data_IF_149444087633
#
_entry.id   IF_149444087633
#
_cell.length_a   1.000
_cell.length_b   1.000
_cell.length_c   1.000
_cell.angle_alpha   90.00
_cell.angle_beta   90.00
_cell.angle_gamma   90.00
#
_symmetry.space_group_name_H-M   'P 1'
#
loop_
_entity.id
_entity.type
_entity.pdbx_description
1 polymer ?
#
# COMPACT_ATOMS: atom_id res chain seq x y z
N UNK A 1 26.59 7.54 -21.48
CA UNK A 1 26.90 6.72 -22.41
C UNK A 1 28.43 6.62 -23.15
N UNK A 2 29.24 5.96 -22.78
CA UNK A 2 30.26 5.84 -23.94
C UNK A 2 30.20 5.56 -25.44
N UNK A 3 30.66 6.66 -26.37
CA UNK A 3 30.56 6.18 -27.53
C UNK A 3 31.36 4.77 -27.97
N UNK A 4 30.48 3.77 -28.93
CA UNK A 4 31.24 2.69 -29.37
C UNK A 4 32.03 3.17 -29.78
N UNK A 5 33.87 2.36 -29.66
CA UNK A 5 35.03 2.44 -30.22
C UNK A 5 34.97 1.58 -31.07
N UNK A 6 35.86 2.07 -32.13
CA UNK A 6 35.79 0.54 -33.03
C UNK A 6 37.35 -0.02 -33.16
N UNK A 7 37.00 -1.28 -33.49
CA UNK A 7 37.60 -2.43 -32.88
C UNK A 7 39.27 -2.43 -33.59
N UNK A 8 39.51 -1.64 -34.30
CA UNK A 8 40.94 -1.51 -34.92
C UNK A 8 41.69 -0.69 -34.13
N UNK A 9 40.89 0.50 -33.79
CA UNK A 9 41.62 1.30 -32.27
C UNK A 9 41.94 0.62 -31.28
N UNK A 10 41.09 -0.44 -31.04
CA UNK A 10 41.36 -1.45 -29.70
C UNK A 10 42.69 -2.45 -29.92
N UNK A 11 42.88 -2.91 -30.61
CA UNK A 11 43.65 -3.87 -31.99
C UNK A 11 44.99 -3.24 -31.67
N UNK A 12 45.24 -1.91 -32.05
CA UNK A 12 46.27 -1.27 -32.36
C UNK A 12 46.71 -0.76 -30.99
N UNK A 13 45.93 -0.70 -29.71
CA UNK A 13 46.33 -0.61 -28.90
C UNK A 13 45.96 -0.53 -27.56
N UNK A 14 46.79 -2.17 -27.13
CA UNK A 14 46.43 -3.01 -26.13
C UNK A 14 45.90 -2.26 -24.69
N UNK A 15 46.75 -1.29 -24.15
CA UNK A 15 46.39 -0.23 -22.98
C UNK A 15 45.41 -0.02 -22.99
N UNK A 16 44.84 0.53 -24.18
CA UNK A 16 43.55 1.30 -24.37
C UNK A 16 42.46 0.42 -24.21
N UNK A 17 42.35 -0.99 -25.00
CA UNK A 17 41.62 -1.67 -24.91
C UNK A 17 41.32 -2.11 -23.27
N UNK A 18 42.43 -2.52 -22.29
CA UNK A 18 42.61 -2.97 -21.15
C UNK A 18 41.67 -1.74 -20.49
N UNK A 19 41.67 -0.51 -20.53
CA UNK A 19 41.55 0.58 -19.71
C UNK A 19 39.78 0.81 -20.04
N UNK A 20 39.54 1.12 -21.38
CA UNK A 20 38.23 1.00 -21.79
C UNK A 20 37.48 -0.45 -21.59
N UNK A 21 37.93 -1.75 -21.71
CA UNK A 21 36.99 -2.69 -20.97
C UNK A 21 37.07 -2.57 -19.36
N UNK A 22 37.84 -2.33 -18.70
CA UNK A 22 37.86 -1.99 -16.86
C UNK A 22 36.72 -0.44 -16.71
N UNK A 23 36.72 0.20 -17.42
CA UNK A 23 35.65 1.56 -17.25
C UNK A 23 34.75 1.04 -17.61
N UNK A 24 34.47 0.50 -18.75
CA UNK A 24 32.72 0.10 -19.20
C UNK A 24 32.39 -1.25 -18.04
N UNK A 25 33.04 -2.34 -18.05
CA UNK A 25 32.24 -3.54 -16.94
C UNK A 25 33.01 -3.02 -15.74
N UNK A 26 33.44 -2.66 -14.87
CA UNK A 26 34.08 -2.43 -13.54
C UNK A 26 33.46 -1.32 -12.82
N UNK A 27 33.78 0.15 -13.66
CA UNK A 27 33.86 1.53 -13.32
C UNK A 27 32.24 2.35 -13.60
N UNK A 28 31.50 1.99 -14.62
CA UNK A 28 30.31 2.51 -15.29
C UNK A 28 29.62 2.00 -15.36
N UNK A 29 27.84 2.04 -15.24
CA UNK A 29 26.55 1.01 -15.47
C UNK A 29 26.36 2.25 -16.81
N UNK A 30 25.80 0.90 -17.93
CA UNK A 30 25.23 1.14 -19.21
C UNK A 30 24.55 2.51 -18.97
N UNK A 31 24.26 3.52 -18.68
CA UNK A 31 23.68 5.12 -18.85
C UNK A 31 25.00 5.87 -18.41
N UNK A 32 26.03 5.34 -18.44
CA UNK A 32 27.36 6.34 -17.98
C UNK A 32 27.52 6.80 -16.93
N UNK A 33 27.25 6.28 -15.31
CA UNK A 33 26.92 6.60 -14.26
C UNK A 33 28.08 5.63 -13.45
N UNK A 34 29.01 6.46 -12.38
CA UNK A 34 29.40 5.28 -11.62
C UNK A 34 29.04 4.48 -10.85
N UNK A 35 29.35 3.37 -10.48
CA UNK A 35 29.09 2.33 -9.68
C UNK A 35 29.19 2.59 -8.34
N UNK A 36 30.31 2.99 -7.94
CA UNK A 36 31.23 3.22 -6.73
C UNK A 36 31.18 4.78 -6.65
N UNK A 37 29.47 5.26 -6.27
CA UNK A 37 29.01 6.41 -5.71
C UNK A 37 28.30 5.79 -4.55
N UNK A 38 28.59 6.39 -3.51
CA UNK A 38 27.94 6.28 -1.93
C UNK A 38 26.81 7.15 -1.95
N UNK A 39 26.52 8.07 -2.54
CA UNK A 39 25.12 8.74 -2.52
C UNK A 39 24.55 8.03 -3.82
N UNK A 40 24.87 7.07 -4.62
CA UNK A 40 24.01 6.16 -5.67
C UNK A 40 22.47 5.68 -5.22
N UNK A 41 23.02 4.93 -3.74
CA UNK A 41 22.11 4.22 -2.99
C UNK A 41 21.06 5.08 -2.32
N UNK A 42 21.41 6.12 -1.57
CA UNK A 42 20.79 7.71 -0.94
C UNK A 42 19.72 7.77 -2.21
N UNK A 43 20.35 8.14 -2.66
CA UNK A 43 19.21 9.14 -4.23
C UNK A 43 18.13 8.10 -4.73
N UNK A 44 18.88 6.89 -4.63
CA UNK A 44 17.84 5.37 -5.58
C UNK A 44 16.61 5.24 -4.16
N UNK A 45 17.26 5.22 -2.90
CA UNK A 45 16.07 5.51 -1.92
C UNK A 45 14.97 6.05 -1.85
N UNK A 46 15.63 7.55 -2.26
CA UNK A 46 14.62 8.96 -2.27
C UNK A 46 13.77 8.98 -3.21
N UNK A 47 14.08 8.66 -4.65
CA UNK A 47 13.74 8.39 -5.89
C UNK A 47 12.35 7.18 -5.96
N UNK A 48 12.34 5.91 -4.86
CA UNK A 48 11.43 5.01 -4.74
C UNK A 48 10.16 5.73 -3.57
N UNK A 49 11.16 6.24 -2.53
CA UNK A 49 10.38 6.83 -1.88
C UNK A 49 9.27 8.26 -2.49
N UNK A 50 9.97 8.93 -3.37
CA UNK A 50 9.14 9.74 -4.23
C UNK A 50 7.94 9.45 -5.15
N UNK A 51 8.58 8.05 -5.88
CA UNK A 51 7.71 7.40 -6.55
C UNK A 51 6.45 6.63 -5.47
N UNK A 52 6.73 5.86 -4.58
CA UNK A 52 5.79 5.79 -3.44
C UNK A 52 4.40 7.01 -3.05
N UNK A 53 5.22 8.03 -2.87
CA UNK A 53 4.08 9.14 -2.55
C UNK A 53 3.48 9.45 -3.95
N UNK A 54 4.05 9.12 -5.11
CA UNK A 54 3.15 10.02 -5.81
C UNK A 54 2.56 8.99 -6.70
N UNK A 55 2.76 7.53 -6.60
CA UNK A 55 1.33 6.95 -6.73
C UNK A 55 0.15 6.91 -5.89
N UNK A 56 0.70 7.07 -4.11
CA UNK A 56 -0.30 7.22 -3.26
C UNK A 56 -1.50 8.72 -4.11
N UNK A 57 -0.95 9.89 -4.31
CA UNK A 57 -1.41 10.84 -4.92
C UNK A 57 -2.11 10.41 -6.05
N UNK A 58 -1.92 9.85 -6.87
CA UNK A 58 -2.25 9.21 -8.08
C UNK A 58 -3.32 8.49 -7.77
N UNK A 59 -3.72 7.42 -7.41
CA UNK A 59 -4.57 6.57 -6.59
C UNK A 59 -5.45 7.78 -5.81
N UNK A 60 -4.99 8.61 -4.45
CA UNK A 60 -5.71 9.62 -4.21
C UNK A 60 -6.89 9.86 -5.18
N UNK A 61 -6.58 10.87 -6.16
CA UNK A 61 -7.21 11.95 -7.37
C UNK A 61 -7.93 10.82 -7.95
N UNK A 62 -7.07 9.39 -8.30
CA UNK A 62 -8.00 8.67 -9.40
C UNK A 62 -9.78 8.50 -8.17
N UNK A 63 -9.59 7.98 -6.97
CA UNK A 63 -10.44 8.09 -6.10
C UNK A 63 -11.47 9.02 -5.94
N UNK A 64 -10.84 10.30 -5.87
CA UNK A 64 -11.60 12.05 -5.96
C UNK A 64 -12.41 11.52 -6.53
N UNK A 65 -12.05 11.84 -7.91
CA UNK A 65 -12.38 11.74 -9.41
C UNK A 65 -13.52 10.83 -10.00
N UNK A 66 -13.25 9.49 -9.41
CA UNK A 66 -14.62 8.16 -9.22
C UNK A 66 -15.49 8.85 -8.42
N UNK A 67 -15.04 9.32 -7.07
CA UNK A 67 -16.39 9.35 -6.15
C UNK A 67 -16.80 11.00 -6.92
N UNK A 68 -16.53 11.83 -7.36
CA UNK A 68 -16.87 12.85 -7.60
C UNK A 68 -17.69 12.64 -9.32
N UNK A 69 -17.47 11.65 -9.88
CA UNK A 69 -17.90 11.47 -10.64
C UNK A 69 -19.13 10.17 -10.67
N UNK A 70 -19.40 9.47 -9.58
CA UNK A 70 -20.16 8.50 -9.17
C UNK A 70 -21.19 9.29 -9.00
N UNK A 71 -21.97 10.39 -8.40
CA UNK A 71 -22.99 11.28 -8.04
C UNK A 71 -23.46 11.14 -10.12
N UNK A 72 -25.02 10.23 -9.94
CA UNK A 72 -25.23 11.02 -11.18
C UNK A 72 -25.69 12.42 -11.39
N UNK A 73 -25.61 13.02 -11.06
CA UNK A 73 -25.93 14.63 -10.49
C UNK A 73 -25.15 15.73 -11.12
N UNK A 74 -23.77 15.22 -10.83
CA UNK A 74 -22.48 16.21 -11.47
C UNK A 74 -22.55 16.44 -13.07
N UNK A 75 -23.00 15.62 -13.76
CA UNK A 75 -22.74 16.32 -15.31
C UNK A 75 -23.19 17.45 -15.53
N UNK A 76 -23.40 18.39 -14.42
CA UNK A 76 -23.65 19.62 -14.81
C UNK A 76 -22.21 20.54 -14.50
N UNK A 77 -21.75 21.29 -15.28
CA UNK A 77 -20.30 22.04 -15.54
C UNK A 77 -18.95 21.97 -14.44
N UNK A 78 -17.80 21.27 -15.20
CA UNK A 78 -16.81 22.03 -14.65
C UNK A 78 -15.87 22.04 -15.42
N UNK A 79 -14.89 23.12 -16.48
CA UNK A 79 -13.97 23.19 -17.26
C UNK A 79 -12.41 22.27 -16.64
N UNK A 80 -12.39 21.02 -17.06
CA UNK A 80 -10.86 21.08 -16.44
C UNK A 80 -9.53 22.53 -17.29
N UNK A 81 -8.78 22.89 -16.46
CA UNK A 81 -7.57 23.63 -17.11
C UNK A 81 -7.03 22.76 -17.93
N UNK A 82 -6.55 23.60 -18.94
CA UNK A 82 -6.01 22.77 -19.50
C UNK A 82 -4.04 23.07 -19.56
N UNK A 83 -3.29 21.84 -19.62
CA UNK A 83 -1.84 21.79 -19.37
C UNK A 83 -0.75 22.52 -20.43
N UNK A 84 -0.30 23.69 -19.36
CA UNK A 84 0.52 24.18 -20.35
C UNK A 84 2.25 23.09 -20.50
N UNK A 85 2.01 23.31 -21.79
CA UNK A 85 3.22 22.54 -22.14
C UNK A 85 3.99 23.93 -23.34
N UNK A 86 5.83 23.54 -22.61
CA UNK A 86 6.66 24.72 -21.78
C UNK A 86 7.51 25.08 -23.74
N UNK A 87 7.26 26.72 -23.95
CA UNK A 87 8.02 27.03 -24.42
C UNK A 87 9.14 26.52 -25.55
N UNK A 88 8.71 26.98 -26.99
CA UNK A 88 10.13 26.98 -28.19
C UNK A 88 10.21 28.47 -28.97
N UNK A 89 10.89 29.49 -28.53
CA UNK A 89 11.04 30.27 -29.35
C UNK A 89 11.55 30.48 -30.84
N UNK A 90 9.97 30.57 -31.71
CA UNK A 90 10.50 30.76 -33.40
C UNK A 90 10.55 32.54 -33.11
N UNK A 91 11.08 32.96 -34.31
CA UNK A 91 11.26 34.58 -34.62
C UNK A 91 9.95 34.92 -34.99
N UNK A 92 10.03 36.02 -34.83
CA UNK A 92 9.01 37.07 -34.90
C UNK A 92 9.01 37.48 -36.29
N UNK A 93 7.77 37.11 -37.36
CA UNK A 93 7.24 37.29 -38.37
C UNK A 93 6.17 38.55 -38.19
N UNK A 94 6.23 39.74 -38.39
CA UNK A 94 5.12 40.61 -38.87
C UNK A 94 4.13 40.14 -39.43
N UNK A 95 3.31 40.08 -38.29
CA UNK A 95 1.60 40.22 -38.67
C UNK A 95 1.19 41.42 -38.46
N UNK A 96 1.77 42.36 -39.14
CA UNK A 96 1.20 43.63 -39.06
C UNK A 96 -0.46 43.37 -38.85
N UNK A 97 -1.15 42.97 -37.72
CA UNK A 97 -2.43 42.95 -37.15
C UNK A 97 -2.95 44.19 -36.89
N UNK A 98 -3.60 45.32 -37.65
CA UNK A 98 -3.94 46.53 -36.93
C UNK A 98 -4.77 45.96 -35.36
N UNK A 99 -3.81 46.85 -34.12
CA UNK A 99 -4.44 46.59 -33.17
C UNK A 99 -5.44 48.37 -32.99
N UNK A 100 -6.37 48.26 -33.76
CA UNK A 100 -7.47 49.17 -33.64
C UNK A 100 -8.01 49.17 -32.22
N UNK A 101 -7.12 50.21 -31.25
CA UNK A 101 -7.86 50.39 -30.30
C UNK A 101 -9.21 50.33 -30.03
N UNK A 102 -10.01 49.44 -29.16
CA UNK A 102 -11.15 49.52 -29.40
C UNK A 102 -11.58 50.63 -28.57
N UNK A 103 -12.67 51.80 -28.88
CA UNK A 103 -13.35 52.88 -27.96
C UNK A 103 -13.14 52.56 -26.64
N UNK A 104 -12.70 53.23 -25.39
CA UNK A 104 -12.98 52.73 -24.00
C UNK A 104 -14.15 52.29 -23.68
N UNK A 105 -15.11 53.43 -23.83
CA UNK A 105 -16.63 53.26 -23.74
C UNK A 105 -17.17 51.63 -24.31
N UNK A 106 -16.96 50.97 -25.45
CA UNK A 106 -16.81 49.52 -25.60
C UNK A 106 -16.36 48.40 -25.01
N UNK A 107 -15.64 48.70 -24.51
CA UNK A 107 -14.64 47.82 -23.42
C UNK A 107 -15.49 47.91 -22.16
N UNK A 108 -16.03 48.75 -21.69
CA UNK A 108 -16.79 49.02 -20.43
C UNK A 108 -18.37 48.44 -20.63
N UNK A 109 -18.46 48.20 -21.76
CA UNK A 109 -20.30 48.04 -22.13
C UNK A 109 -19.97 46.24 -22.32
N UNK A 110 -18.41 45.67 -22.49
CA UNK A 110 -18.44 44.34 -22.92
C UNK A 110 -18.09 43.46 -21.80
N UNK A 111 -17.87 44.58 -20.80
CA UNK A 111 -17.26 44.02 -19.55
C UNK A 111 -18.58 44.23 -18.45
N UNK A 112 -19.30 44.75 -18.66
CA UNK A 112 -20.64 45.06 -18.16
C UNK A 112 -22.10 44.49 -18.77
N UNK A 113 -22.15 44.09 -20.12
CA UNK A 113 -22.94 42.98 -20.48
C UNK A 113 -23.43 41.76 -19.95
N UNK A 114 -22.39 41.12 -19.74
CA UNK A 114 -22.32 39.52 -19.97
C UNK A 114 -22.92 39.67 -18.72
N UNK A 115 -22.37 39.59 -16.97
CA UNK A 115 -23.20 39.72 -15.85
C UNK A 115 -24.99 40.27 -15.93
N UNK A 116 -24.83 41.55 -16.91
CA UNK A 116 -26.41 41.66 -16.97
C UNK A 116 -27.23 40.71 -17.49
N UNK A 117 -27.06 40.34 -18.97
CA UNK A 117 -27.62 39.15 -19.24
C UNK A 117 -27.68 38.13 -18.59
N UNK A 118 -26.71 37.72 -17.89
CA UNK A 118 -26.91 36.42 -16.86
C UNK A 118 -27.68 37.16 -15.54
N UNK A 119 -27.70 37.50 -15.12
CA UNK A 119 -28.37 38.70 -13.69
C UNK A 119 -29.63 39.08 -14.28
N UNK A 120 -30.36 39.22 -15.18
CA UNK A 120 -31.69 39.82 -15.53
C UNK A 120 -32.63 39.70 -14.89
N UNK A 121 -32.84 38.18 -14.49
CA UNK A 121 -33.66 37.47 -14.16
C UNK A 121 -34.12 38.25 -12.33
N UNK A 122 -33.25 38.73 -11.89
CA UNK A 122 -33.26 39.28 -10.09
C UNK A 122 -32.83 40.49 -9.94
N UNK A 123 -33.09 41.19 -11.00
CA UNK A 123 -33.20 42.70 -10.64
C UNK A 123 -34.49 43.48 -11.20
N UNK A 124 -34.57 44.31 -9.82
CA UNK A 124 -36.49 44.82 -9.73
C UNK A 124 -36.11 46.06 -11.02
N UNK A 125 -37.75 46.26 -11.98
CA UNK A 125 -38.11 46.99 -12.67
C UNK A 125 -37.44 48.24 -12.73
N UNK A 126 -37.47 48.97 -11.92
CA UNK A 126 -36.75 50.09 -11.68
C UNK A 126 -35.25 50.43 -11.64
N UNK A 127 -34.79 49.64 -10.77
CA UNK A 127 -33.05 49.72 -10.85
C UNK A 127 -33.04 49.74 -12.57
N UNK A 128 -33.44 48.23 -13.44
CA UNK A 128 -33.21 47.99 -14.49
C UNK A 128 -33.67 49.32 -15.43
N UNK A 129 -34.19 50.39 -15.25
CA UNK A 129 -34.61 51.52 -15.96
C UNK A 129 -34.11 52.59 -15.86
N UNK A 130 -33.44 52.87 -14.30
CA UNK A 130 -31.99 53.22 -13.80
C UNK A 130 -30.49 52.90 -14.30
N UNK A 131 -30.59 51.86 -14.70
CA UNK A 131 -29.10 51.66 -15.61
C UNK A 131 -29.25 51.65 -16.95
N UNK A 132 -30.09 51.40 -17.08
CA UNK A 132 -30.56 51.66 -18.80
C UNK A 132 -30.52 53.19 -19.13
N UNK A 133 -30.90 53.95 -18.41
CA UNK A 133 -30.76 55.67 -18.45
C UNK A 133 -29.77 56.25 -18.71
N UNK A 134 -28.74 55.65 -18.09
CA UNK A 134 -27.21 55.72 -17.66
C UNK A 134 -25.74 55.42 -18.68
N UNK A 135 -24.89 56.23 -19.03
CA UNK A 135 -24.01 55.76 -20.16
C UNK A 135 -23.21 54.60 -18.86
N UNK A 136 -22.30 53.45 -19.75
CA UNK A 136 -22.30 53.33 -20.97
C UNK A 136 -23.65 52.34 -21.63
N UNK A 137 -24.73 52.57 -20.96
CA UNK A 137 -26.27 51.94 -21.43
C UNK A 137 -26.90 52.27 -22.28
N UNK A 138 -26.67 54.06 -21.88
CA UNK A 138 -27.50 54.61 -22.25
C UNK A 138 -27.11 54.87 -24.15
N UNK A 139 -25.64 54.60 -24.20
CA UNK A 139 -25.11 54.87 -25.41
C UNK A 139 -25.09 53.74 -26.50
N UNK A 140 -25.41 52.57 -25.87
CA UNK A 140 -25.56 50.75 -26.18
C UNK A 140 -26.38 50.96 -27.83
N UNK A 141 -27.37 51.77 -27.87
CA UNK A 141 -27.93 51.17 -29.71
C UNK A 141 -27.16 52.16 -30.68
N UNK A 142 -25.79 53.26 -30.36
CA UNK A 142 -25.22 53.76 -31.24
C UNK A 142 -23.81 52.66 -31.37
N UNK A 143 -23.99 52.55 -30.28
CA UNK A 143 -22.39 51.02 -30.39
C UNK A 143 -22.77 49.52 -31.05
N UNK A 144 -24.09 49.34 -30.80
CA UNK A 144 -24.73 47.88 -31.25
C UNK A 144 -24.21 47.77 -32.77
N UNK A 145 -23.73 48.60 -33.59
CA UNK A 145 -23.70 48.17 -35.31
C UNK A 145 -22.23 47.97 -34.93
N UNK A 146 -21.58 48.48 -33.99
CA UNK A 146 -19.88 47.88 -33.74
C UNK A 146 -19.88 46.62 -32.88
N UNK A 147 -20.75 46.78 -32.12
CA UNK A 147 -20.73 45.05 -31.26
C UNK A 147 -21.12 44.12 -32.19
N UNK A 148 -22.20 44.30 -32.92
CA UNK A 148 -23.00 43.05 -33.72
C UNK A 148 -21.72 42.73 -34.97
N UNK A 149 -21.00 43.70 -35.64
CA UNK A 149 -19.96 43.34 -36.36
C UNK A 149 -18.53 42.65 -35.25
N UNK A 150 -18.17 42.46 -34.57
CA UNK A 150 -17.49 42.53 -33.27
C UNK A 150 -18.10 40.82 -32.96
N UNK A 151 -19.12 40.83 -32.83
CA UNK A 151 -19.47 39.12 -32.15
C UNK A 151 -19.74 38.44 -33.90
N UNK A 152 -20.37 38.87 -34.51
CA UNK A 152 -20.27 38.35 -35.75
C UNK A 152 -19.03 37.85 -36.47
N UNK A 153 -17.93 38.58 -36.42
CA UNK A 153 -16.63 38.47 -36.68
C UNK A 153 -15.61 37.34 -35.85
N UNK A 154 -16.35 37.11 -34.15
CA UNK A 154 -16.44 36.49 -33.21
C UNK A 154 -16.85 35.10 -33.23
N UNK A 155 -17.58 35.14 -33.79
CA UNK A 155 -18.84 33.82 -34.06
C UNK A 155 -18.35 33.18 -35.18
N UNK A 156 -18.01 33.62 -36.05
CA UNK A 156 -17.53 33.34 -37.74
C UNK A 156 -16.37 32.95 -37.57
N UNK A 157 -15.36 33.52 -36.61
CA UNK A 157 -13.81 32.72 -36.15
C UNK A 157 -14.42 31.47 -35.81
N UNK A 158 -14.59 31.81 -34.56
CA UNK A 158 -14.94 30.75 -33.57
C UNK A 158 -15.56 29.06 -33.87
N UNK A 159 -16.90 29.39 -35.18
CA UNK A 159 -17.10 28.20 -35.96
C UNK A 159 -16.31 27.88 -36.98
N UNK A 160 -15.44 28.59 -37.59
CA UNK A 160 -14.16 28.32 -38.66
C UNK A 160 -13.06 26.93 -37.87
N UNK A 161 -12.33 28.02 -36.70
CA UNK A 161 -12.14 27.23 -35.44
C UNK A 161 -12.87 25.62 -35.07
N UNK A 162 -13.82 25.82 -34.87
CA UNK A 162 -14.77 24.31 -34.85
C UNK A 162 -14.51 23.43 -35.77
N UNK A 163 -14.84 24.13 -37.20
CA UNK A 163 -15.04 23.26 -38.25
C UNK A 163 -13.46 22.97 -38.40
N UNK A 164 -12.10 23.79 -38.15
CA UNK A 164 -11.52 23.17 -38.56
C UNK A 164 -10.93 21.72 -37.31
N UNK A 165 -11.17 21.73 -36.38
CA UNK A 165 -10.76 20.80 -35.49
C UNK A 165 -11.58 20.09 -35.62
N UNK A 166 -13.22 19.71 -36.05
CA UNK A 166 -14.26 18.42 -36.73
C UNK A 166 -13.45 17.97 -37.42
N UNK A 167 -12.81 18.72 -38.65
CA UNK A 167 -12.26 18.45 -39.82
C UNK A 167 -11.04 18.54 -40.12
N UNK A 168 -9.72 17.95 -39.57
CA UNK A 168 -8.27 18.35 -39.26
C UNK A 168 -7.52 17.89 -40.93
N UNK A 169 -8.54 17.08 -41.93
CA UNK A 169 -7.63 16.57 -42.17
C UNK A 169 -8.09 17.90 -44.30
N UNK A 170 -9.09 18.08 -43.68
CA UNK A 170 -9.60 19.46 -44.78
C UNK A 170 -8.52 20.40 -45.24
N UNK A 171 -8.53 21.05 -46.24
CA UNK A 171 -7.79 22.20 -46.52
C UNK A 171 -8.61 23.10 -46.31
N UNK A 172 -7.51 24.40 -45.32
CA UNK A 172 -8.06 25.46 -44.40
C UNK A 172 -9.47 26.32 -45.78
N UNK A 173 -8.79 26.73 -47.11
CA UNK A 173 -9.94 26.82 -47.95
C UNK A 173 -11.44 26.33 -48.07
N UNK A 174 -11.18 25.48 -47.33
CA UNK A 174 -12.84 24.54 -47.65
C UNK A 174 -13.56 24.90 -45.87
N UNK A 175 -12.74 24.86 -45.56
CA UNK A 175 -13.34 24.73 -43.83
C UNK A 175 -14.83 25.63 -43.84
N UNK A 176 -14.63 27.09 -44.59
CA UNK A 176 -16.32 27.40 -43.82
C UNK A 176 -17.19 26.86 -44.76
N UNK A 177 -17.33 25.56 -45.90
CA UNK A 177 -18.04 24.79 -46.22
C UNK A 177 -18.56 23.90 -44.93
N UNK A 178 -18.12 23.80 -44.09
CA UNK A 178 -18.44 22.90 -43.02
C UNK A 178 -19.06 23.57 -41.94
N UNK A 179 -19.18 24.59 -42.03
CA UNK A 179 -20.04 25.72 -40.74
C UNK A 179 -20.93 25.67 -40.47
N UNK A 180 -21.73 25.30 -41.72
CA UNK A 180 -23.58 25.07 -41.84
C UNK A 180 -23.87 23.76 -41.39
N UNK A 181 -22.87 22.57 -41.11
CA UNK A 181 -22.76 21.54 -40.71
C UNK A 181 -22.52 20.73 -39.75
N UNK A 182 -21.79 22.12 -38.92
CA UNK A 182 -21.37 21.74 -37.18
C UNK A 182 -22.62 21.03 -36.35
N UNK A 183 -24.11 21.94 -36.43
CA UNK A 183 -24.56 21.57 -35.33
C UNK A 183 -25.30 20.04 -35.65
N UNK A 184 -25.97 19.96 -36.74
CA UNK A 184 -25.91 18.66 -37.50
C UNK A 184 -24.74 17.16 -36.45
N UNK A 185 -23.60 17.75 -36.98
CA UNK A 185 -22.35 16.85 -36.69
C UNK A 185 -22.48 17.05 -34.99
N UNK A 186 -22.40 18.23 -34.59
CA UNK A 186 -22.53 18.07 -32.91
C UNK A 186 -23.72 16.93 -32.08
N UNK A 187 -25.16 17.33 -33.03
CA UNK A 187 -25.99 16.64 -32.65
C UNK A 187 -25.68 14.79 -32.64
N UNK A 188 -25.41 14.96 -33.54
CA UNK A 188 -24.84 13.33 -34.09
C UNK A 188 -24.19 13.08 -33.01
N UNK A 189 -22.47 13.48 -32.84
CA UNK A 189 -21.85 13.10 -31.96
C UNK A 189 -22.30 12.80 -30.44
N UNK A 190 -22.80 13.74 -30.01
CA UNK A 190 -23.81 13.76 -28.38
C UNK A 190 -24.69 12.29 -28.61
N UNK A 191 -25.67 12.06 -29.57
CA UNK A 191 -26.44 10.87 -30.18
C UNK A 191 -25.68 9.72 -30.37
N UNK A 192 -24.07 9.79 -30.60
CA UNK A 192 -23.60 8.65 -30.96
C UNK A 192 -22.34 8.28 -29.36
N UNK A 193 -22.38 9.31 -28.69
CA UNK A 193 -21.59 9.58 -27.30
C UNK A 193 -22.59 8.25 -26.51
N UNK A 194 -23.96 8.98 -26.20
CA UNK A 194 -25.10 8.77 -25.32
C UNK A 194 -25.09 6.97 -25.86
N UNK A 195 -25.44 6.79 -26.96
CA UNK A 195 -25.82 4.84 -27.15
C UNK A 195 -24.44 4.34 -27.49
N UNK A 196 -23.27 4.98 -27.43
CA UNK A 196 -22.01 4.38 -26.87
C UNK A 196 -21.79 3.84 -25.68
N UNK A 197 -22.17 4.75 -24.18
CA UNK A 197 -21.78 4.79 -23.27
C UNK A 197 -23.13 3.50 -22.78
N UNK A 198 -24.73 3.70 -23.51
CA UNK A 198 -25.07 2.95 -23.11
C UNK A 198 -25.11 1.36 -23.93
N UNK A 199 -24.02 1.35 -24.58
CA UNK A 199 -23.45 0.15 -25.27
C UNK A 199 -22.54 -0.81 -24.41
N UNK A 200 -21.65 -0.04 -23.78
CA UNK A 200 -20.67 0.28 -22.70
C UNK A 200 -21.29 -0.53 -21.78
N UNK A 201 -22.15 0.23 -20.75
CA UNK A 201 -23.05 -0.32 -19.92
C UNK A 201 -23.81 -1.41 -19.72
N UNK A 202 -24.40 -1.47 -20.89
CA UNK A 202 -25.27 -3.45 -21.39
C UNK A 202 -23.79 -4.69 -21.45
N UNK A 203 -22.19 -4.03 -22.34
CA UNK A 203 -21.86 -5.08 -22.20
C UNK A 203 -20.99 -5.30 -20.86
N UNK A 204 -20.62 -4.38 -20.32
CA UNK A 204 -20.21 -4.85 -18.64
C UNK A 204 -21.13 -5.20 -18.08
N UNK A 205 -22.41 -5.23 -17.98
CA UNK A 205 -23.22 -5.64 -17.50
C UNK A 205 -23.41 -7.50 -17.51
N UNK A 206 -22.97 -7.74 -19.10
CA UNK A 206 -23.43 -8.80 -19.62
C UNK A 206 -21.91 -9.85 -19.50
N UNK A 207 -20.93 -9.20 -19.05
CA UNK A 207 -19.62 -9.27 -18.84
C UNK A 207 -19.62 -9.98 -17.57
N UNK A 208 -20.09 -8.77 -16.47
CA UNK A 208 -20.47 -9.45 -15.17
C UNK A 208 -21.19 -10.55 -14.55
N UNK A 209 -22.11 -10.75 -15.69
CA UNK A 209 -23.03 -12.03 -15.29
C UNK A 209 -22.34 -13.05 -15.59
N UNK A 210 -21.35 -13.62 -16.82
CA UNK A 210 -20.75 -14.32 -17.32
C UNK A 210 -19.63 -14.48 -16.17
N UNK A 211 -19.01 -13.80 -15.77
CA UNK A 211 -17.99 -14.31 -14.91
C UNK A 211 -18.78 -14.74 -13.50
N UNK A 212 -19.67 -14.14 -13.06
CA UNK A 212 -20.57 -14.49 -11.68
C UNK A 212 -21.08 -16.61 -12.08
N UNK A 213 -21.81 -16.46 -13.19
CA UNK A 213 -21.75 -18.33 -13.64
C UNK A 213 -20.76 -18.54 -14.17
N UNK A 214 -19.75 -18.29 -14.62
CA UNK A 214 -18.21 -18.83 -14.79
C UNK A 214 -17.64 -19.55 -12.86
N UNK A 215 -17.80 -18.50 -11.64
CA UNK A 215 -17.49 -18.41 -10.49
C UNK A 215 -18.27 -19.25 -10.22
N UNK A 216 -19.54 -19.57 -10.46
CA UNK A 216 -20.83 -20.71 -9.68
C UNK A 216 -20.30 -21.76 -9.88
N UNK A 217 -20.33 -21.89 -11.36
CA UNK A 217 -19.16 -22.95 -11.76
C UNK A 217 -18.19 -23.89 -11.51
N UNK A 218 -17.57 -22.87 -11.17
CA UNK A 218 -16.09 -23.27 -10.71
C UNK A 218 -16.42 -23.81 -9.27
N UNK A 219 -17.19 -22.58 -8.27
CA UNK A 219 -17.50 -23.33 -6.96
C UNK A 219 -17.96 -24.64 -6.84
N UNK A 220 -18.98 -25.11 -7.85
CA UNK A 220 -19.81 -26.26 -7.83
C UNK A 220 -18.64 -27.25 -7.91
N UNK A 221 -17.70 -27.26 -9.27
CA UNK A 221 -16.72 -28.44 -9.22
C UNK A 221 -15.38 -28.57 -8.31
N UNK A 222 -15.20 -27.28 -7.44
CA UNK A 222 -14.62 -27.61 -6.72
C UNK A 222 -15.37 -28.38 -5.02
N UNK A 223 -16.39 -28.22 -5.02
CA UNK A 223 -17.21 -28.91 -4.09
C UNK A 223 -17.67 -29.98 -4.14
N UNK A 224 -17.39 -30.28 -5.61
CA UNK A 224 -17.63 -31.57 -6.01
C UNK A 224 -16.19 -32.89 -5.91
N UNK A 225 -15.61 -32.21 -6.54
CA UNK A 225 -14.18 -32.48 -5.83
C UNK A 225 -13.68 -32.81 -4.35
N UNK A 226 -13.82 -31.56 -3.92
CA UNK A 226 -14.12 -31.64 -2.26
C UNK A 226 -14.55 -33.04 -1.87
N UNK A 227 -16.08 -33.06 -1.65
CA UNK A 227 -16.82 -34.33 -1.40
C UNK A 227 -15.98 -35.75 -1.91
N UNK A 228 -15.69 -35.75 -3.62
CA UNK A 228 -15.27 -37.02 -3.76
C UNK A 228 -13.24 -37.23 -2.99
N UNK A 229 -12.95 -36.13 -2.40
CA UNK A 229 -11.80 -36.75 -1.98
C UNK A 229 -12.15 -37.14 -0.03
N UNK A 230 -13.02 -36.20 0.42
CA UNK A 230 -13.62 -36.64 1.56
C UNK A 230 -13.89 -37.87 1.38
N UNK A 231 -14.90 -38.60 0.15
CA UNK A 231 -15.01 -39.79 0.41
C UNK A 231 -14.17 -41.18 0.05
N UNK A 232 -13.14 -40.77 -0.53
CA UNK A 232 -11.85 -41.55 -0.85
C UNK A 232 -11.29 -41.61 0.63
N UNK A 233 -10.78 -40.38 1.75
CA UNK A 233 -9.75 -40.35 2.58
C UNK A 233 -10.68 -40.02 3.86
N UNK A 234 -11.57 -39.89 3.96
CA UNK A 234 -12.03 -38.95 4.94
C UNK A 234 -12.70 -40.65 6.28
N UNK A 235 -12.68 -41.36 5.24
CA UNK A 235 -13.37 -42.66 6.36
C UNK A 235 -12.00 -43.42 6.75
N UNK A 236 -10.41 -43.14 6.05
CA UNK A 236 -9.16 -43.33 6.49
C UNK A 236 -8.84 -42.65 7.36
N UNK A 237 -9.20 -40.62 7.15
CA UNK A 237 -8.74 -40.49 8.16
C UNK A 237 -9.58 -40.50 9.64
N UNK A 238 -10.49 -40.64 9.65
CA UNK A 238 -11.53 -41.18 11.24
C UNK A 238 -11.32 -42.34 11.78
N UNK A 239 -11.04 -43.66 10.45
CA UNK A 239 -10.41 -44.69 10.84
C UNK A 239 -8.61 -44.37 11.43
N UNK A 240 -8.27 -43.97 11.20
CA UNK A 240 -6.51 -43.38 11.97
C UNK A 240 -7.00 -42.83 13.09
N UNK A 241 -7.75 -41.59 13.37
CA UNK A 241 -8.37 -41.11 14.59
C UNK A 241 -8.94 -42.01 15.61
N UNK A 242 -9.66 -43.05 14.78
CA UNK A 242 -9.65 -43.62 16.24
C UNK A 242 -9.13 -44.67 17.16
N UNK A 243 -8.20 -45.32 16.02
CA UNK A 243 -7.33 -46.09 16.47
C UNK A 243 -6.35 -45.14 16.95
N UNK A 244 -6.15 -44.19 17.15
CA UNK A 244 -5.11 -43.29 17.89
C UNK A 244 -5.08 -43.30 19.38
N UNK A 245 -6.93 -43.25 19.47
CA UNK A 245 -7.83 -42.79 20.26
C UNK A 245 -7.84 -43.90 21.27
N UNK A 246 -7.66 -45.52 20.93
CA UNK A 246 -7.96 -46.51 21.23
C UNK A 246 -6.47 -46.70 21.56
N UNK A 247 -5.34 -46.38 21.07
CA UNK A 247 -4.03 -46.48 21.24
C UNK A 247 -3.51 -45.96 22.60
N UNK A 248 -4.39 -44.31 22.31
CA UNK A 248 -3.65 -43.84 23.57
C UNK A 248 -4.54 -43.90 25.13
N UNK A 249 -5.55 -44.58 24.87
CA UNK A 249 -6.59 -45.08 25.66
C UNK A 249 -6.13 -46.60 26.29
N UNK A 250 -5.48 -47.26 25.87
CA UNK A 250 -4.73 -48.66 26.59
C UNK A 250 -3.70 -47.97 26.92
N UNK A 251 -2.83 -47.33 26.25
CA UNK A 251 -1.95 -46.66 27.12
C UNK A 251 -2.30 -46.24 28.84
N UNK A 252 -2.76 -45.13 28.72
CA UNK A 252 -3.34 -44.70 29.93
C UNK A 252 -3.82 -45.96 31.14
N UNK A 253 -4.23 -46.46 30.01
CA UNK A 253 -4.68 -48.03 31.15
C UNK A 253 -3.71 -48.84 31.81
N UNK A 254 -2.54 -48.72 30.70
CA UNK A 254 -1.23 -49.66 31.02
C UNK A 254 -0.33 -48.96 32.13
N UNK A 255 -0.71 -47.42 31.91
CA UNK A 255 0.16 -46.79 33.29
C UNK A 255 -0.38 -46.92 34.29
N UNK A 256 -2.11 -46.95 34.44
CA UNK A 256 -2.67 -46.49 35.58
C UNK A 256 -2.26 -48.29 36.13
N UNK A 257 -2.20 -49.35 35.60
CA UNK A 257 -1.94 -50.63 35.87
C UNK A 257 -0.57 -50.72 36.36
N UNK A 258 0.35 -50.14 35.95
CA UNK A 258 1.78 -50.16 36.69
C UNK A 258 1.88 -49.70 37.45
N UNK A 259 1.09 -48.65 37.32
CA UNK A 259 0.90 -47.60 38.87
C UNK A 259 0.88 -47.98 40.30
N UNK A 260 -0.68 -48.89 39.89
CA UNK A 260 -1.03 -49.57 40.62
C UNK A 260 -0.59 -50.83 41.07
N UNK A 261 0.77 -51.43 40.14
CA UNK A 261 1.32 -52.53 40.60
C UNK A 261 2.78 -52.23 40.91
N UNK A 262 3.47 -51.18 40.74
CA UNK A 262 4.12 -50.44 41.87
C UNK A 262 4.01 -49.55 43.11
N UNK A 263 2.13 -49.63 43.56
CA UNK A 263 2.23 -49.47 44.47
C UNK A 263 2.09 -50.66 45.67
N UNK A 264 1.42 -51.74 44.23
CA UNK A 264 1.64 -53.11 45.80
C UNK A 264 3.01 -53.70 45.81
N UNK A 265 3.85 -53.61 45.00
CA UNK A 265 4.68 -53.68 45.30
C UNK A 265 5.75 -53.20 46.14
N UNK A 266 5.39 -51.68 46.32
CA UNK A 266 6.20 -50.77 47.67
C UNK A 266 5.61 -51.67 49.16
N UNK A 267 4.35 -51.90 48.86
CA UNK A 267 3.47 -52.61 50.43
C UNK A 267 4.21 -53.83 50.07
N UNK A 268 4.38 -54.28 49.40
CA UNK A 268 5.20 -56.07 50.15
C UNK A 268 6.67 -55.75 50.54
N UNK A 269 7.44 -55.16 49.55
CA UNK A 269 8.55 -54.34 50.22
C UNK A 269 8.50 -54.04 50.89
N UNK A 270 7.80 -52.98 51.42
CA UNK A 270 7.78 -52.00 52.79
C UNK A 270 6.46 -52.36 53.78
N UNK A 271 6.33 -53.57 54.47
CA UNK A 271 5.62 -53.85 55.66
C UNK A 271 5.24 -52.62 56.45
N UNK A 272 3.90 -52.27 56.79
CA UNK A 272 3.81 -51.58 57.74
C UNK A 272 4.59 -51.65 59.24
N UNK A 273 4.97 -53.17 59.59
CA UNK A 273 5.95 -53.32 61.02
C UNK A 273 7.38 -52.84 60.42
N UNK A 274 7.89 -53.57 59.46
CA UNK A 274 9.32 -52.81 58.39
C UNK A 274 9.17 -51.21 58.93
N UNK A 275 8.16 -50.13 58.25
CA UNK A 275 7.71 -49.15 58.03
C UNK A 275 8.51 -48.53 59.76
N UNK A 276 7.37 -49.19 60.48
CA UNK A 276 7.69 -48.74 62.27
C UNK A 276 8.89 -49.20 62.38
N UNK A 277 9.17 -49.95 62.13
CA UNK A 277 10.94 -49.85 62.67
C UNK A 277 12.26 -49.29 61.98
N UNK A 278 11.77 -48.98 60.70
CA UNK A 278 13.01 -48.22 60.06
C UNK A 278 12.23 -46.40 60.55
N UNK A 279 11.23 -46.15 61.27
CA UNK A 279 10.90 -44.99 61.93
C UNK A 279 11.53 -44.72 62.87
N UNK A 280 11.41 -45.89 64.02
CA UNK A 280 11.86 -46.07 65.21
C UNK A 280 13.46 -46.26 65.11
N UNK A 281 14.13 -46.89 64.40
CA UNK A 281 15.83 -46.92 64.27
C UNK A 281 16.14 -45.50 63.79
N UNK A 282 15.18 -44.46 62.73
CA UNK A 282 15.11 -43.27 62.54
C UNK A 282 15.58 -42.62 63.45
N UNK A 283 14.47 -42.84 64.44
CA UNK A 283 14.47 -41.66 65.99
C UNK A 283 15.70 -42.03 66.78
N UNK A 284 16.11 -43.15 66.77
CA UNK A 284 17.18 -43.99 67.72
C UNK A 284 18.31 -43.12 67.51
N UNK A 285 18.44 -43.37 65.75
CA UNK A 285 19.70 -42.42 64.99
C UNK A 285 19.84 -41.05 65.47
N UNK A 286 18.60 -40.37 65.50
CA UNK A 286 18.50 -38.97 65.21
C UNK A 286 19.16 -38.55 66.99
N UNK A 287 18.54 -39.69 67.91
CA UNK A 287 18.97 -39.18 69.55
C UNK A 287 20.51 -39.75 69.73
N UNK A 288 20.34 -40.72 69.19
CA UNK A 288 22.31 -41.56 68.96
C UNK A 288 23.21 -39.85 69.10
N UNK A 289 22.96 -39.40 67.68
CA UNK A 289 23.53 -38.34 67.06
C UNK A 289 23.87 -36.87 68.01
N UNK A 290 22.59 -36.87 68.39
CA UNK A 290 22.71 -35.77 70.03
C UNK A 290 22.82 -36.23 70.66
N UNK A 291 22.93 -37.07 71.35
CA UNK A 291 23.87 -37.52 72.51
C UNK A 291 25.68 -37.50 71.79
N UNK A 292 26.58 -37.91 70.75
CA UNK A 292 26.84 -37.97 70.65
C UNK A 292 27.70 -36.66 70.54
N UNK A 293 27.11 -36.15 70.22
CA UNK A 293 27.40 -34.51 70.27
C UNK A 293 27.56 -33.38 71.17
N UNK A 294 26.23 -33.62 72.21
CA UNK A 294 26.62 -33.68 73.73
C UNK A 294 27.65 -34.00 74.47
N UNK A 295 28.34 -35.55 73.76
CA UNK A 295 29.26 -36.36 74.44
C UNK A 295 30.75 -35.50 74.14
N UNK A 296 30.48 -35.07 72.60
CA UNK A 296 31.63 -33.89 72.30
C UNK A 296 31.61 -32.49 72.78
N UNK A 297 30.74 -32.08 73.14
CA UNK A 297 30.65 -30.93 73.93
C UNK A 297 30.96 -31.07 75.40
N UNK A 298 30.56 -32.16 75.36
CA UNK A 298 31.51 -32.26 77.28
C UNK A 298 32.60 -32.50 77.25
N UNK A 299 33.17 -33.36 76.82
CA UNK A 299 34.85 -33.93 76.63
C UNK A 299 35.74 -32.37 76.23
N UNK A 300 35.08 -31.73 74.97
CA UNK A 300 35.62 -30.56 74.71
C UNK A 300 35.32 -29.39 76.05
N UNK A 301 34.35 -29.56 77.03
CA UNK A 301 34.37 -28.64 77.96
C UNK A 301 35.43 -28.92 79.06
N UNK A 302 35.35 -30.50 79.18
CA UNK A 302 36.37 -31.04 80.20
C UNK A 302 38.23 -30.77 79.86
N UNK A 303 38.17 -30.73 78.55
CA UNK A 303 39.89 -30.31 77.85
C UNK A 303 40.01 -28.98 77.94
N UNK A 304 39.06 -27.98 77.91
CA UNK A 304 39.05 -26.84 78.24
C UNK A 304 39.26 -26.15 79.53
N UNK A 305 38.66 -27.10 80.58
CA UNK A 305 39.43 -27.11 82.18
C UNK A 305 39.96 -27.53 82.49
N UNK A 306 41.09 -28.62 81.67
CA UNK A 306 42.76 -28.97 81.64
C UNK A 306 43.23 -27.87 81.43
N UNK A 307 42.74 -26.41 80.97
CA UNK A 307 43.65 -25.54 80.38
C UNK A 307 44.42 -25.86 78.66
N UNK A 308 43.93 -27.14 78.16
CA UNK A 308 43.95 -27.72 76.75
C UNK A 308 42.91 -26.23 75.84
N UNK A 309 43.18 -25.41 75.66
CA UNK A 309 42.43 -23.98 74.61
C UNK A 309 43.06 -25.53 73.34
N UNK A 310 42.17 -26.08 72.89
CA UNK A 310 41.72 -27.05 71.65
C UNK A 310 42.15 -25.43 70.50
N UNK A 311 43.28 -25.18 70.26
CA UNK A 311 43.74 -24.21 69.45
C UNK A 311 43.13 -24.65 67.89
N UNK A 312 42.24 -23.89 67.52
CA UNK A 312 41.75 -24.18 66.03
C UNK A 312 42.23 -24.93 65.31
N UNK A 313 41.74 -26.29 64.93
CA UNK A 313 42.58 -26.40 63.72
C UNK A 313 42.14 -25.94 62.68
N UNK A 314 43.30 -25.22 62.08
CA UNK A 314 43.28 -24.34 61.07
C UNK A 314 43.13 -25.15 59.38
N UNK A 315 42.29 -24.33 58.84
CA UNK A 315 42.41 -24.13 57.14
C UNK A 315 42.65 -25.06 56.27
N UNK A 316 41.19 -25.44 55.72
CA UNK A 316 41.56 -25.63 53.84
C UNK A 316 40.58 -25.82 53.30
N UNK A 317 39.51 -25.38 52.51
CA UNK A 317 39.32 -25.54 51.19
C UNK A 317 39.07 -24.65 50.10
N UNK A 318 40.03 -24.40 49.60
CA UNK A 318 39.94 -23.47 48.43
C UNK A 318 38.67 -23.36 47.37
N UNK A 319 38.35 -22.00 46.96
CA UNK A 319 37.33 -22.25 45.35
C UNK A 319 38.13 -23.20 44.50
N UNK A 320 36.62 -23.51 43.95
CA UNK A 320 37.31 -23.41 42.43
C UNK A 320 35.64 -23.66 41.54
N UNK A 321 35.15 -22.43 40.89
CA UNK A 321 33.89 -22.74 40.28
C UNK A 321 33.39 -23.35 39.23
N UNK A 322 32.46 -24.06 38.60
CA UNK A 322 32.06 -23.53 36.61
C UNK A 322 30.82 -23.29 36.43
N UNK A 323 30.59 -22.79 35.90
CA UNK A 323 29.40 -21.83 35.04
C UNK A 323 28.30 -23.06 34.84
N UNK A 324 27.16 -23.08 34.17
CA UNK A 324 25.46 -23.44 33.24
C UNK A 324 24.79 -23.61 33.88
N UNK A 325 23.56 -22.17 33.56
CA UNK A 325 22.56 -22.62 32.83
C UNK A 325 21.62 -23.27 32.87
N UNK A 326 20.10 -22.89 32.81
CA UNK A 326 18.80 -24.02 32.49
C UNK A 326 17.83 -23.13 33.00
N UNK A 327 17.48 -21.63 32.16
CA UNK A 327 15.99 -21.44 31.97
C UNK A 327 15.39 -22.39 31.61
N UNK A 328 13.84 -22.01 32.08
CA UNK A 328 12.42 -22.56 31.58
C UNK A 328 11.77 -22.39 33.27
N UNK A 329 10.88 -21.46 33.09
CA UNK A 329 9.40 -20.89 32.33
C UNK A 329 8.48 -22.62 31.88
N UNK A 330 7.92 -22.40 32.99
CA UNK A 330 5.98 -22.32 32.83
C UNK A 330 5.63 -22.74 34.44
N UNK A 331 4.35 -21.75 34.54
CA UNK A 331 3.14 -21.43 33.63
C UNK A 331 2.08 -22.23 34.82
N UNK A 332 1.73 -21.53 35.71
CA UNK A 332 0.50 -21.93 36.96
C UNK A 332 -0.41 -21.66 36.37
N UNK A 333 -1.12 -21.67 34.76
CA UNK A 333 -2.50 -21.47 34.88
C UNK A 333 -3.44 -23.15 35.55
N UNK A 334 -4.53 -22.61 36.36
CA UNK A 334 -5.10 -23.81 36.75
C UNK A 334 -6.59 -23.15 36.77
N UNK A 335 -7.49 -24.05 36.24
CA UNK A 335 -8.79 -23.85 35.66
C UNK A 335 -9.73 -23.15 36.11
#
# INVERSE_FOLDING_TARGET
>A
MLPPVEDAVLANNPEFAALYAKLTTSALNPDGSSKDDPAAKERGAVTEELNRYRLKAAKQSLLLDAIANANPQSLQAKPAPAPTLTKRPRAPQQATSTIAELPAPLLDLLLLLPPLLTASSELSPESTALLLSNPPLSDFPDHLPQLAALVSNHLHTSAVHLARIANPSTNPSFVHRAVPSLPTSAASLTATIADRKADLTRARLAAAASLSSLLASQTAVLAQLLRALEAKHGAVARSLELRAAEAALAAQRQHAEAEAALWLARRDAYPPAAQRALANYARHLRDARARLNEAVHTLRAELEAYGVDSVAAGTGRSGRGRQGEGHAGNGAGVP
#
